data_IF_376092564190
#
_entry.id   IF_376092564190
#
_cell.length_a   1.000
_cell.length_b   1.000
_cell.length_c   1.000
_cell.angle_alpha   90.00
_cell.angle_beta   90.00
_cell.angle_gamma   90.00
#
_symmetry.space_group_name_H-M   'P 1'
#
loop_
_entity.id
_entity.type
_entity.pdbx_description
1 polymer ?
#
# COMPACT_ATOMS: atom_id res chain seq x y z
N UNK A 1 34.26 -14.52 -13.92
CA UNK A 1 35.15 -14.41 -12.57
C UNK A 1 34.08 -13.98 -11.44
N UNK A 2 33.94 -14.99 -10.38
CA UNK A 2 33.13 -15.16 -9.45
C UNK A 2 33.53 -14.09 -8.40
N UNK A 3 32.64 -12.76 -8.22
CA UNK A 3 32.88 -12.15 -7.02
C UNK A 3 32.75 -13.15 -5.82
N UNK A 4 33.45 -13.78 -5.10
CA UNK A 4 33.55 -14.00 -4.07
C UNK A 4 32.90 -12.79 -2.76
N UNK A 5 31.32 -13.25 -2.14
CA UNK A 5 31.01 -12.68 -0.95
C UNK A 5 30.84 -11.03 -0.69
N UNK A 6 30.11 -11.09 -2.26
CA UNK A 6 29.67 -9.99 -2.35
C UNK A 6 28.32 -9.79 -2.65
N UNK A 7 27.45 -8.60 -2.26
CA UNK A 7 26.07 -7.87 -3.06
C UNK A 7 26.32 -7.11 -4.05
N UNK A 8 25.28 -7.24 -4.89
CA UNK A 8 25.90 -6.55 -6.51
C UNK A 8 24.82 -5.38 -6.50
N UNK A 9 23.54 -4.84 -5.36
CA UNK A 9 23.19 -3.96 -4.77
C UNK A 9 22.58 -4.03 -3.33
N UNK A 10 22.37 -2.93 -2.70
CA UNK A 10 21.86 -2.66 -1.59
C UNK A 10 20.62 -1.73 -1.41
N UNK A 11 19.69 -1.90 -1.15
CA UNK A 11 18.50 -1.34 -1.16
C UNK A 11 18.53 -0.70 0.71
N UNK A 12 17.60 0.40 1.04
CA UNK A 12 17.96 0.88 1.82
C UNK A 12 16.52 1.17 2.47
N UNK A 13 15.63 0.47 3.36
CA UNK A 13 14.48 0.42 3.82
C UNK A 13 13.40 -0.54 3.30
N UNK A 14 12.86 -1.33 3.70
CA UNK A 14 11.63 -2.31 3.48
C UNK A 14 10.37 -2.04 3.35
N UNK A 15 10.07 -0.64 2.86
CA UNK A 15 8.92 0.19 2.69
C UNK A 15 8.43 -0.50 1.40
N UNK A 16 7.16 -0.43 0.87
CA UNK A 16 6.37 -0.71 -0.65
C UNK A 16 7.48 -0.46 -1.59
N UNK A 17 8.20 0.83 -1.87
CA UNK A 17 9.00 0.71 -2.67
C UNK A 17 10.40 0.12 -2.86
N UNK A 18 11.00 -0.21 -1.55
CA UNK A 18 11.92 -0.83 -1.04
C UNK A 18 12.31 -1.67 -1.74
N UNK A 19 11.46 -2.63 -0.85
CA UNK A 19 10.25 -4.40 -1.16
C UNK A 19 10.62 -4.55 -2.85
N UNK A 20 9.77 -3.40 -3.43
CA UNK A 20 9.68 -4.05 -4.97
C UNK A 20 10.98 -3.67 -5.59
N UNK A 21 12.02 -2.65 -4.95
CA UNK A 21 13.16 -2.81 -5.80
C UNK A 21 14.08 -3.58 -5.85
N UNK A 22 14.23 -4.35 -4.25
CA UNK A 22 14.63 -5.09 -3.93
C UNK A 22 14.59 -6.67 -4.86
N UNK A 23 12.90 -7.06 -5.21
CA UNK A 23 12.78 -7.68 -5.68
C UNK A 23 12.50 -8.16 -7.16
N UNK A 24 12.45 -6.66 -7.40
CA UNK A 24 13.05 -6.33 -8.65
C UNK A 24 14.35 -6.70 -9.67
N UNK A 25 15.81 -6.24 -8.83
CA UNK A 25 16.99 -6.42 -8.58
C UNK A 25 16.96 -7.96 -8.67
N UNK A 26 16.51 -8.77 -7.91
CA UNK A 26 16.56 -9.75 -7.29
C UNK A 26 16.03 -10.70 -8.04
N UNK A 27 14.98 -10.72 -9.37
CA UNK A 27 14.06 -11.16 -10.08
C UNK A 27 15.23 -10.62 -11.46
N UNK A 28 15.64 -10.32 -11.92
CA UNK A 28 16.98 -9.33 -12.72
C UNK A 28 18.52 -10.21 -12.49
N UNK A 29 18.56 -11.03 -11.66
CA UNK A 29 19.93 -12.29 -11.17
C UNK A 29 20.64 -11.85 -10.11
N UNK A 30 20.46 -10.22 -9.28
CA UNK A 30 21.50 -9.44 -8.58
C UNK A 30 21.30 -10.19 -7.52
N UNK A 31 22.47 -10.00 -6.70
CA UNK A 31 22.60 -10.26 -5.24
C UNK A 31 22.12 -8.94 -4.37
N UNK A 32 20.89 -9.09 -3.80
CA UNK A 32 20.43 -7.83 -3.18
C UNK A 32 20.60 -7.50 -1.55
N UNK A 33 21.22 -7.02 -1.02
CA UNK A 33 21.13 -7.04 0.47
C UNK A 33 19.78 -5.80 0.60
N UNK A 34 19.01 -6.39 1.52
CA UNK A 34 18.08 -5.19 2.21
C UNK A 34 18.38 -4.80 3.85
N UNK A 35 18.33 -3.76 3.68
CA UNK A 35 18.26 -3.20 4.85
C UNK A 35 17.31 -2.60 5.34
N UNK A 36 17.77 -2.49 6.93
CA UNK A 36 16.08 -2.14 7.31
C UNK A 36 16.58 -1.71 9.02
N UNK A 37 16.19 0.13 9.29
CA UNK A 37 16.03 0.19 10.66
C UNK A 37 15.29 -0.21 11.07
N UNK A 38 13.79 -0.64 11.30
CA UNK A 38 13.48 -1.26 12.50
C UNK A 38 13.37 -2.81 12.78
N UNK A 39 12.46 -3.25 13.58
CA UNK A 39 12.80 -4.49 14.01
C UNK A 39 11.63 -5.36 13.23
N UNK A 40 11.11 -4.37 12.35
CA UNK A 40 10.02 -5.48 11.05
C UNK A 40 10.13 -4.89 9.93
N UNK A 41 10.35 -5.72 8.92
CA UNK A 41 10.26 -5.20 7.66
C UNK A 41 8.29 -4.55 7.19
N UNK A 42 8.15 -3.70 6.09
CA UNK A 42 6.97 -3.57 5.62
C UNK A 42 6.67 -2.23 5.54
N UNK A 43 7.61 -1.41 6.57
CA UNK A 43 7.43 0.09 6.42
C UNK A 43 6.12 0.81 7.09
N UNK A 44 4.95 1.51 6.29
CA UNK A 44 3.73 1.95 6.57
C UNK A 44 2.91 0.59 5.82
N UNK A 45 3.52 -0.27 5.50
CA UNK A 45 2.53 -1.72 5.18
C UNK A 45 2.35 -2.80 6.31
N UNK A 46 2.84 -2.43 7.28
CA UNK A 46 3.17 -3.22 8.89
C UNK A 46 1.85 -3.09 9.36
N UNK A 47 1.23 -4.28 10.18
CA UNK A 47 0.42 -4.61 10.77
C UNK A 47 1.02 -5.09 12.20
N UNK A 48 0.16 -4.25 13.08
CA UNK A 48 0.67 -4.49 14.31
C UNK A 48 -0.13 -4.31 15.50
N UNK A 49 -0.42 -5.14 16.97
CA UNK A 49 -1.03 -5.13 17.84
C UNK A 49 -0.96 -4.04 18.33
N UNK A 50 -1.34 -3.28 18.41
CA UNK A 50 -1.33 -1.95 18.34
C UNK A 50 -2.53 -1.23 19.96
N UNK A 51 -3.35 -2.30 20.05
CA UNK A 51 -4.70 -1.79 21.10
C UNK A 51 -5.01 -2.67 22.01
N UNK A 52 -5.48 -3.16 21.86
CA UNK A 52 -6.35 -4.43 22.57
C UNK A 52 -5.93 -5.86 21.85
N UNK A 53 -5.48 -6.44 23.42
CA UNK A 53 -5.23 -8.11 22.72
C UNK A 53 -6.22 -8.82 21.78
N UNK A 54 -5.90 -9.50 21.11
CA UNK A 54 -6.67 -10.07 19.76
C UNK A 54 -6.53 -8.90 18.26
N UNK A 55 -6.79 -7.27 18.51
CA UNK A 55 -6.49 -6.62 17.39
C UNK A 55 -5.44 -6.65 16.83
N UNK A 56 -5.56 -6.75 15.08
CA UNK A 56 -4.08 -6.24 14.58
C UNK A 56 -4.73 -4.80 13.77
N UNK A 57 -3.86 -3.93 13.41
CA UNK A 57 -4.21 -2.84 12.96
C UNK A 57 -2.76 -2.74 11.90
N UNK A 58 -3.19 -1.90 10.82
CA UNK A 58 -2.33 -1.14 9.84
C UNK A 58 -2.00 -0.02 10.19
N UNK A 59 -0.29 0.11 10.64
CA UNK A 59 0.32 0.89 11.45
C UNK A 59 -0.17 2.33 10.24
N UNK A 60 0.07 2.14 8.86
CA UNK A 60 -0.06 3.32 7.81
C UNK A 60 -1.10 3.01 7.02
N UNK A 61 -0.99 2.51 6.26
CA UNK A 61 -1.56 1.96 4.70
C UNK A 61 -2.97 1.14 5.39
N UNK A 62 -4.00 1.54 5.51
CA UNK A 62 -5.21 1.15 5.13
C UNK A 62 -6.00 0.68 4.17
N UNK A 63 -5.91 1.69 2.99
CA UNK A 63 -6.25 1.72 2.39
C UNK A 63 -5.13 2.09 1.13
N UNK A 64 -5.40 0.54 -0.24
CA UNK A 64 -4.14 0.49 -1.04
C UNK A 64 -4.82 0.68 -2.48
N UNK A 65 -5.21 1.89 -2.56
CA UNK A 65 -5.86 2.38 -4.98
C UNK A 65 -4.46 2.35 -4.91
N UNK A 66 -3.53 3.09 -4.81
CA UNK A 66 -2.21 3.15 -5.33
C UNK A 66 -1.72 1.62 -6.05
N UNK A 67 -1.79 0.96 -4.89
CA UNK A 67 -0.76 -0.36 -5.08
C UNK A 67 -1.49 -1.36 -6.47
N UNK A 68 -3.05 -1.57 -6.25
CA UNK A 68 -3.56 -1.82 -7.06
C UNK A 68 -3.78 -1.16 -8.77
N UNK A 69 -3.58 0.17 -8.40
CA UNK A 69 -3.05 0.78 -9.53
C UNK A 69 -1.39 0.74 -10.15
N UNK A 70 -0.60 0.16 -9.48
CA UNK A 70 0.67 0.42 -9.95
C UNK A 70 1.11 -0.68 -10.42
N UNK A 71 2.05 -0.84 -11.76
CA UNK A 71 2.29 -1.61 -13.09
C UNK A 71 3.11 -2.72 -11.72
N UNK A 72 4.12 -2.12 -11.20
CA UNK A 72 4.87 -3.36 -10.21
C UNK A 72 4.32 -4.32 -9.28
N UNK A 73 3.34 -3.74 -8.76
CA UNK A 73 2.61 -4.67 -8.13
C UNK A 73 1.61 -5.41 -8.76
N UNK A 74 1.19 -5.38 -10.09
CA UNK A 74 0.66 -6.20 -10.85
C UNK A 74 1.40 -7.12 -11.56
N UNK A 75 3.05 -6.80 -11.99
CA UNK A 75 3.63 -7.53 -12.20
C UNK A 75 4.80 -8.65 -11.22
N UNK A 76 4.06 -7.95 -10.26
CA UNK A 76 4.62 -8.84 -9.24
C UNK A 76 3.86 -10.23 -8.95
N UNK A 77 2.33 -10.06 -9.15
CA UNK A 77 1.32 -11.05 -9.57
C UNK A 77 1.18 -12.30 -7.86
N UNK A 78 1.43 -10.59 -6.76
CA UNK A 78 1.07 -11.09 -5.53
C UNK A 78 -0.21 -11.90 -5.21
N UNK A 79 -0.54 -13.13 -4.79
CA UNK A 79 -1.51 -13.74 -4.22
C UNK A 79 -2.15 -12.76 -3.12
N UNK A 80 -2.71 -11.90 -3.08
CA UNK A 80 -3.46 -10.93 -2.60
C UNK A 80 -4.83 -10.80 -2.47
N UNK A 81 -5.59 -11.00 -1.67
CA UNK A 81 -7.57 -10.94 -1.56
C UNK A 81 -7.77 -9.40 -2.07
N UNK A 82 -8.55 -9.17 -2.18
CA UNK A 82 -9.04 -7.54 -2.30
C UNK A 82 -10.23 -7.61 -2.14
N UNK A 83 -10.60 -6.65 -0.73
CA UNK A 83 -11.64 -6.64 -0.30
C UNK A 83 -11.91 -4.68 -0.82
N UNK A 84 -13.18 -4.83 -1.39
CA UNK A 84 -13.93 -3.46 -2.24
C UNK A 84 -14.86 -2.84 -1.33
N UNK A 85 -15.25 -2.13 -0.46
CA UNK A 85 -16.49 -1.73 0.32
C UNK A 85 -17.14 -0.77 -0.33
N UNK A 86 -18.50 -0.78 -0.67
CA UNK A 86 -19.53 0.04 -1.48
C UNK A 86 -19.23 1.59 -1.31
N UNK A 87 -18.95 1.85 0.04
CA UNK A 87 -18.27 3.10 0.18
C UNK A 87 -16.98 3.16 0.72
N UNK A 88 -15.85 3.17 -0.11
CA UNK A 88 -14.29 2.97 0.07
C UNK A 88 -13.78 4.40 0.87
N UNK A 89 -14.16 5.58 0.53
CA UNK A 89 -13.93 6.53 1.68
C UNK A 89 -15.65 7.69 2.22
N UNK A 90 -15.06 7.99 3.64
CA UNK A 90 -15.94 8.93 3.68
C UNK A 90 -15.26 10.86 4.20
N UNK A 91 -15.67 11.44 3.98
CA UNK A 91 -15.44 12.69 4.52
C UNK A 91 -16.50 13.44 5.26
N UNK A 92 -16.45 13.34 6.73
CA UNK A 92 -17.18 14.37 7.39
C UNK A 92 -17.03 15.79 7.40
N UNK A 93 -18.02 16.39 7.49
CA UNK A 93 -18.15 17.82 7.97
C UNK A 93 -19.03 18.47 8.65
N UNK A 94 -18.37 18.88 9.35
CA UNK A 94 -19.46 19.84 10.37
C UNK A 94 -20.32 20.51 10.11
N UNK A 95 -21.52 19.94 10.97
CA UNK A 95 -22.93 20.19 10.70
C UNK A 95 -23.41 20.13 9.47
N UNK A 96 -22.96 18.99 8.80
CA UNK A 96 -23.47 18.46 7.25
C UNK A 96 -23.54 17.19 7.29
N UNK A 97 -23.86 16.34 6.62
CA UNK A 97 -24.28 15.02 6.20
C UNK A 97 -22.05 14.77 5.20
N UNK A 98 -21.70 13.47 5.90
CA UNK A 98 -20.28 13.37 5.25
C UNK A 98 -20.83 13.04 3.74
N UNK A 99 -19.58 13.68 3.15
CA UNK A 99 -19.57 13.47 1.75
C UNK A 99 -19.12 12.32 1.45
N UNK A 100 -19.55 11.05 0.91
CA UNK A 100 -18.98 9.52 0.83
C UNK A 100 -18.51 9.94 -0.81
N UNK A 101 -17.36 8.77 -0.94
CA UNK A 101 -16.97 8.37 -2.34
C UNK A 101 -17.55 6.69 -2.18
N UNK A 102 -18.30 6.65 -3.21
CA UNK A 102 -18.70 5.32 -3.58
C UNK A 102 -17.79 4.76 -4.53
N UNK A 103 -17.83 3.31 -4.62
CA UNK A 103 -17.13 2.84 -5.65
C UNK A 103 -18.11 2.69 -7.23
N UNK A 104 -19.05 3.12 -7.50
CA UNK A 104 -19.89 3.81 -8.04
C UNK A 104 -19.50 5.14 -8.03
N UNK A 105 -19.40 6.04 -9.77
CA UNK A 105 -18.72 7.09 -9.83
C UNK A 105 -19.95 7.85 -9.81
N UNK A 106 -20.98 7.29 -10.27
CA UNK A 106 -22.32 8.25 -10.67
C UNK A 106 -23.29 8.53 -9.08
N UNK A 107 -23.39 7.64 -7.86
CA UNK A 107 -23.36 7.73 -6.83
C UNK A 107 -22.31 9.01 -6.12
N UNK A 108 -21.09 8.70 -6.21
CA UNK A 108 -20.13 10.00 -5.95
C UNK A 108 -20.42 11.58 -6.36
N UNK A 109 -21.07 11.20 -7.53
CA UNK A 109 -21.13 12.56 -8.13
C UNK A 109 -23.30 12.97 -7.77
N UNK A 110 -23.60 12.02 -7.60
CA UNK A 110 -25.38 12.50 -7.16
C UNK A 110 -25.03 13.36 -5.46
N UNK A 111 -23.92 12.17 -4.86
CA UNK A 111 -24.11 13.03 -3.24
C UNK A 111 -23.21 14.45 -3.47
N UNK A 112 -22.47 14.85 -4.17
CA UNK A 112 -21.89 16.27 -4.15
C UNK A 112 -23.07 17.36 -4.86
N UNK A 113 -24.03 16.69 -5.03
CA UNK A 113 -24.68 17.90 -5.59
C UNK A 113 -24.28 18.98 -6.56
N UNK A 114 -24.41 20.17 -6.24
CA UNK A 114 -23.83 20.99 -7.07
C UNK A 114 -22.63 21.14 -8.35
N UNK A 115 -21.57 20.45 -6.93
CA UNK A 115 -20.48 20.53 -7.18
C UNK A 115 -19.91 19.21 -8.53
N UNK A 116 -20.84 18.24 -8.25
CA UNK A 116 -20.73 16.95 -9.46
C UNK A 116 -20.42 17.17 -10.47
N UNK A 117 -20.22 18.41 -11.28
CA UNK A 117 -20.09 18.71 -12.78
C UNK A 117 -18.66 19.61 -12.69
N UNK A 118 -18.06 20.26 -11.66
CA UNK A 118 -17.08 20.42 -11.08
C UNK A 118 -15.27 19.50 -12.03
#
# INVERSE_FOLDING_TARGET
MRRADGYDAAVVGSGPNGLIGAVTLAGAGQRVLLIEGARRFGGGLRSEASTLDGFTHEVCATVLPLARASAAFRDLRLPVEWAHPAVPAAHPLDGQDAVLIHRDRQATADGLGPDARA
#
